data_IF_095197736738
#
_entry.id   IF_095197736738
#
_cell.length_a   1.000
_cell.length_b   1.000
_cell.length_c   1.000
_cell.angle_alpha   90.00
_cell.angle_beta   90.00
_cell.angle_gamma   90.00
#
_symmetry.space_group_name_H-M   'P 1'
#
loop_
_entity.id
_entity.type
_entity.pdbx_description
1 polymer ?
#
# COMPACT_ATOMS: atom_id res chain seq x y z
N UNK A 1 -7.05 -15.75 -10.11
CA UNK A 1 -7.21 -15.15 -9.23
C UNK A 1 -6.73 -14.94 -7.80
N UNK A 2 -6.50 -14.31 -7.51
CA UNK A 2 -5.65 -13.01 -6.45
C UNK A 2 -7.02 -12.93 -5.51
N UNK A 3 -6.70 -12.94 -4.26
CA UNK A 3 -7.75 -12.57 -3.17
C UNK A 3 -6.71 -11.81 -2.12
N UNK A 4 -7.59 -10.84 -1.50
CA UNK A 4 -6.76 -9.90 -0.52
C UNK A 4 -7.45 -9.91 0.61
N UNK A 5 -6.52 -10.12 1.75
CA UNK A 5 -6.71 -10.13 2.98
C UNK A 5 -7.52 -8.82 3.70
N UNK A 6 -7.57 -8.10 2.90
CA UNK A 6 -8.13 -6.55 3.62
C UNK A 6 -9.06 -5.77 3.39
N UNK A 7 -9.83 -4.70 3.10
CA UNK A 7 -10.77 -4.24 2.72
C UNK A 7 -10.96 -4.25 1.35
N UNK A 8 -11.55 -5.22 0.91
CA UNK A 8 -11.29 -5.31 -1.19
C UNK A 8 -12.36 -3.81 -1.64
N UNK A 9 -11.44 -3.20 -2.89
CA UNK A 9 -11.85 -2.51 -3.20
C UNK A 9 -12.45 -3.39 -4.74
N UNK A 10 -13.80 -3.18 -4.43
CA UNK A 10 -14.26 -4.30 -5.71
C UNK A 10 -15.34 -4.47 -6.38
N UNK A 11 -15.79 -3.77 -7.66
CA UNK A 11 -16.58 -4.37 -8.65
C UNK A 11 -16.17 -3.64 -10.08
N UNK A 12 -15.40 -4.69 -10.84
CA UNK A 12 -15.76 -4.00 -12.40
C UNK A 12 -14.35 -4.08 -13.33
N UNK A 13 -13.23 -4.49 -12.61
CA UNK A 13 -11.83 -4.39 -13.50
C UNK A 13 -10.98 -4.48 -12.54
N UNK A 14 -11.18 -3.68 -11.14
CA UNK A 14 -9.80 -3.45 -9.99
C UNK A 14 -10.17 -4.27 -8.84
N UNK A 15 -9.36 -5.24 -9.22
CA UNK A 15 -8.71 -5.50 -7.48
C UNK A 15 -7.67 -5.04 -6.97
N UNK A 16 -8.64 -4.09 -6.32
CA UNK A 16 -7.09 -3.05 -5.53
C UNK A 16 -7.13 -3.25 -4.18
N UNK A 17 -6.26 -2.78 -3.32
CA UNK A 17 -5.83 -3.08 -2.00
C UNK A 17 -5.06 -2.01 -1.32
N UNK A 18 -5.13 -1.75 -0.09
CA UNK A 18 -3.62 -0.56 0.31
C UNK A 18 -2.92 -1.84 1.13
N UNK A 19 -1.90 -1.55 0.82
CA UNK A 19 -0.70 -1.87 2.05
C UNK A 19 0.04 -0.99 2.30
N UNK A 20 0.88 -0.97 3.65
CA UNK A 20 1.51 -0.27 4.46
C UNK A 20 3.18 -1.13 4.57
N UNK A 21 4.20 -0.42 3.93
CA UNK A 21 5.29 -0.70 3.87
C UNK A 21 6.55 0.41 4.86
N UNK A 22 6.39 0.10 5.83
CA UNK A 22 7.31 1.24 6.78
C UNK A 22 6.44 2.53 6.68
N UNK A 23 7.54 3.66 5.90
CA UNK A 23 6.86 5.13 6.17
C UNK A 23 5.85 4.84 4.43
N UNK A 24 5.93 3.99 3.84
CA UNK A 24 5.45 4.04 2.01
C UNK A 24 4.16 3.51 2.10
N UNK A 25 3.05 4.22 1.39
CA UNK A 25 1.49 3.56 1.30
C UNK A 25 1.84 3.18 -0.46
N UNK A 26 1.21 2.23 -0.35
CA UNK A 26 0.84 0.92 -1.27
C UNK A 26 0.04 1.24 -1.88
N UNK A 27 -0.97 1.18 -3.19
CA UNK A 27 -1.33 0.13 -3.85
C UNK A 27 -1.35 -0.85 -4.90
N UNK A 28 -2.18 -1.72 -4.20
CA UNK A 28 -0.87 -3.19 -4.35
C UNK A 28 -2.81 -3.72 -5.61
N UNK A 29 -2.45 -3.83 -6.99
CA UNK A 29 -3.49 -4.04 -8.17
C UNK A 29 -2.67 -5.91 -8.64
N UNK A 30 -4.07 -6.75 -9.45
CA UNK A 30 -3.12 -7.81 -10.21
C UNK A 30 -3.04 -6.99 -11.48
N UNK A 31 -1.64 -7.26 -12.19
CA UNK A 31 -1.53 -7.34 -13.38
C UNK A 31 -1.54 -8.46 -14.05
N UNK A 32 -2.41 -8.77 -15.28
CA UNK A 32 -2.53 -10.15 -15.98
C UNK A 32 -1.22 -9.97 -16.84
N UNK A 33 -0.25 -10.76 -16.77
CA UNK A 33 0.80 -10.89 -18.12
C UNK A 33 0.48 -12.26 -18.79
N UNK A 34 -0.10 -12.34 -19.22
CA UNK A 34 -0.71 -13.51 -20.03
C UNK A 34 -1.38 -15.00 -19.47
N UNK A 35 -0.81 -15.89 -19.28
CA UNK A 35 -0.67 -17.44 -18.43
C UNK A 35 -0.43 -16.87 -16.75
N UNK A 36 0.19 -16.01 -16.74
CA UNK A 36 1.12 -15.69 -15.15
C UNK A 36 0.28 -14.05 -14.76
N UNK A 37 -0.97 -14.43 -13.80
CA UNK A 37 -1.26 -13.32 -13.12
C UNK A 37 -0.15 -13.14 -11.81
N UNK A 38 0.67 -11.93 -11.86
CA UNK A 38 1.17 -10.94 -11.04
C UNK A 38 0.64 -9.88 -10.36
N UNK A 39 1.53 -9.40 -9.35
CA UNK A 39 0.82 -8.04 -8.95
C UNK A 39 1.88 -6.55 -9.24
N UNK A 40 1.07 -5.60 -9.64
CA UNK A 40 1.58 -4.17 -9.39
C UNK A 40 1.48 -3.50 -8.39
N UNK A 41 2.25 -2.47 -8.02
CA UNK A 41 2.58 -1.72 -7.13
C UNK A 41 2.20 -0.19 -7.33
N UNK A 42 1.74 0.39 -7.27
CA UNK A 42 1.74 1.81 -6.91
C UNK A 42 2.64 2.64 -6.02
N UNK A 43 3.74 3.42 -5.87
CA UNK A 43 3.77 3.81 -4.78
C UNK A 43 3.34 4.73 -4.62
N UNK A 44 2.48 5.08 -3.29
CA UNK A 44 1.16 6.21 -2.86
C UNK A 44 2.26 6.87 -2.02
N UNK A 45 2.09 8.17 -1.77
CA UNK A 45 3.56 9.41 -0.95
C UNK A 45 4.45 9.64 -1.50
N UNK A 46 4.90 9.35 -2.97
CA UNK A 46 5.74 8.70 -3.62
C UNK A 46 6.83 10.11 -3.87
N UNK A 47 6.38 11.86 -4.09
CA UNK A 47 6.75 12.86 -4.28
C UNK A 47 7.12 13.69 -2.54
N UNK A 48 6.43 12.99 -1.48
CA UNK A 48 6.59 13.57 0.00
C UNK A 48 7.81 12.79 0.58
N UNK A 49 8.83 13.79 0.99
CA UNK A 49 9.71 13.98 1.88
C UNK A 49 9.58 12.85 3.11
N UNK A 50 10.39 11.64 3.68
CA UNK A 50 9.90 10.93 4.36
C UNK A 50 9.50 11.93 5.91
N UNK A 51 10.37 12.31 6.28
CA UNK A 51 10.00 12.90 7.79
C UNK A 51 8.32 13.88 7.71
N UNK A 52 7.88 14.39 6.23
CA UNK A 52 6.85 15.23 6.44
C UNK A 52 5.62 14.08 5.80
N UNK A 53 5.87 12.59 5.19
CA UNK A 53 5.22 11.59 4.42
C UNK A 53 3.95 11.47 5.07
N UNK A 54 3.43 11.33 6.58
CA UNK A 54 2.97 10.93 7.50
C UNK A 54 2.17 11.95 8.44
N UNK A 55 1.06 12.74 8.33
CA UNK A 55 0.30 13.37 9.61
C UNK A 55 -0.41 12.60 10.58
N UNK A 56 -1.38 12.71 11.41
CA UNK A 56 -2.45 11.86 12.11
C UNK A 56 -3.13 12.50 11.93
N UNK A 57 -4.88 12.55 12.05
CA UNK A 57 -5.62 13.25 12.65
C UNK A 57 -6.04 13.08 13.94
N UNK A 58 -7.01 14.05 14.38
CA UNK A 58 -7.77 13.85 15.77
C UNK A 58 -8.42 12.86 16.17
N UNK A 59 -8.82 11.51 14.89
CA UNK A 59 -9.08 10.23 15.09
C UNK A 59 -7.84 9.49 15.06
N UNK A 60 -7.01 9.82 15.37
CA UNK A 60 -5.27 9.32 15.47
C UNK A 60 -5.11 8.32 14.50
N UNK A 61 -5.84 8.48 13.06
CA UNK A 61 -5.48 8.13 11.68
C UNK A 61 -4.55 8.58 11.49
N UNK A 62 -3.87 7.61 10.58
CA UNK A 62 -2.74 7.94 9.34
C UNK A 62 -3.37 8.88 8.25
N UNK A 63 -2.82 10.27 7.80
CA UNK A 63 -3.09 11.39 7.13
C UNK A 63 -1.48 11.50 5.82
N UNK A 64 -1.83 11.61 5.02
CA UNK A 64 -0.37 11.82 3.85
C UNK A 64 -1.49 12.55 2.28
N UNK A 65 -0.21 13.32 2.02
CA UNK A 65 -0.39 13.85 0.67
C UNK A 65 -0.60 12.64 -0.62
N UNK A 66 -2.01 12.54 -0.99
CA UNK A 66 -2.28 11.80 -2.09
C UNK A 66 -1.32 12.16 -3.22
N UNK A 67 -0.25 11.05 -3.71
CA UNK A 67 0.01 11.04 -4.87
C UNK A 67 0.72 9.58 -5.32
N UNK A 68 0.60 9.26 -6.51
CA UNK A 68 1.53 8.43 -7.18
C UNK A 68 2.56 8.16 -8.35
N UNK A 69 3.05 7.57 -8.30
CA UNK A 69 4.28 7.39 -9.16
C UNK A 69 3.76 6.72 -10.70
N UNK A 70 2.60 5.77 -10.71
CA UNK A 70 1.58 6.16 -11.28
C UNK A 70 0.98 7.02 -12.23
N UNK A 71 0.82 8.32 -11.28
CA UNK A 71 -0.03 9.30 -12.08
C UNK A 71 1.12 9.40 -13.39
N UNK A 72 2.21 9.13 -13.61
CA UNK A 72 3.58 9.75 -14.46
C UNK A 72 3.03 8.84 -15.90
N UNK A 73 2.18 7.64 -15.75
CA UNK A 73 2.25 6.88 -16.67
C UNK A 73 0.74 6.88 -17.38
N UNK A 74 1.03 6.62 -18.71
CA UNK A 74 -0.51 6.36 -19.45
C UNK A 74 -1.41 5.34 -18.59
N UNK A 75 -2.30 5.71 -17.63
CA UNK A 75 -3.32 4.93 -17.00
C UNK A 75 -4.46 4.93 -17.76
N UNK A 76 -5.01 3.47 -17.21
CA UNK A 76 -6.64 3.53 -17.98
C UNK A 76 -7.64 4.23 -17.47
N UNK A 77 -7.01 5.21 -15.92
CA UNK A 77 -7.64 6.10 -15.31
C UNK A 77 -7.66 7.66 -15.28
N UNK A 78 -8.43 8.95 -15.15
CA UNK A 78 -8.13 10.12 -15.48
C UNK A 78 -7.85 10.17 -14.46
N UNK A 79 -7.78 9.93 -13.11
CA UNK A 79 -7.43 10.63 -12.07
C UNK A 79 -7.59 9.36 -10.68
N UNK A 80 -6.65 8.44 -10.64
CA UNK A 80 -6.72 7.76 -9.45
C UNK A 80 -7.35 7.82 -8.35
N UNK A 81 -7.46 8.61 -7.26
CA UNK A 81 -7.90 8.95 -6.62
C UNK A 81 -9.64 9.32 -6.88
N UNK A 82 -9.82 10.32 -7.39
CA UNK A 82 -11.53 9.76 -8.00
C UNK A 82 -11.87 8.16 -7.84
N UNK A 83 -11.00 7.58 -9.28
CA UNK A 83 -11.20 6.23 -9.20
C UNK A 83 -11.24 5.07 -8.03
N UNK A 84 -10.32 5.89 -6.90
CA UNK A 84 -10.26 4.79 -5.42
C UNK A 84 -11.91 5.04 -4.31
N UNK A 85 -12.16 6.68 -4.66
CA UNK A 85 -13.47 6.85 -3.52
C UNK A 85 -14.74 6.86 -4.42
N UNK A 86 -14.36 6.60 -5.64
CA UNK A 86 -15.97 6.01 -6.44
C UNK A 86 -16.22 4.79 -6.85
N UNK A 87 -15.14 4.21 -6.51
CA UNK A 87 -15.12 2.50 -6.59
C UNK A 87 -15.93 1.95 -5.61
N UNK A 88 -16.85 0.84 -6.01
CA UNK A 88 -17.34 -0.15 -4.70
C UNK A 88 -17.15 -1.58 -4.27
N UNK A 89 -16.79 -1.68 -3.33
CA UNK A 89 -16.69 -0.90 -2.05
C UNK A 89 -15.13 -0.06 -2.48
N UNK A 90 -15.39 0.85 -1.82
CA UNK A 90 -14.98 2.48 -1.60
C UNK A 90 -13.59 2.08 -0.74
N UNK A 91 -12.39 2.43 -1.43
CA UNK A 91 -11.32 2.46 -0.48
C UNK A 91 -11.24 3.01 0.66
N UNK A 92 -10.73 2.70 1.57
CA UNK A 92 -10.91 3.06 3.30
C UNK A 92 -9.96 4.36 2.69
N UNK A 93 -10.13 5.27 2.34
CA UNK A 93 -9.25 6.89 2.08
C UNK A 93 -10.57 7.74 2.25
N UNK A 94 -10.17 9.12 2.80
CA UNK A 94 -11.43 10.00 3.25
C UNK A 94 -10.37 11.07 2.58
N UNK A 95 -10.87 12.34 1.96
CA UNK A 95 -10.83 13.61 1.82
C UNK A 95 -10.71 14.53 2.95
N UNK A 96 -9.00 14.89 3.48
CA UNK A 96 -9.40 15.84 4.84
C UNK A 96 -10.26 17.27 4.23
N UNK A 97 -9.96 17.43 2.50
CA UNK A 97 -10.33 18.47 2.32
C UNK A 97 -8.99 19.98 2.44
N UNK A 98 -8.39 19.63 3.00
CA UNK A 98 -6.24 19.95 3.05
C UNK A 98 -6.07 19.53 1.24
N UNK A 99 -5.35 20.86 1.07
CA UNK A 99 -4.19 20.77 -0.56
C UNK A 99 -3.26 21.42 -0.12
N UNK A 100 -2.19 21.11 -0.87
CA UNK A 100 -1.28 21.59 -0.90
C UNK A 100 0.09 21.89 -1.99
N UNK A 101 0.49 22.98 -2.69
CA UNK A 101 1.09 22.75 -3.52
C UNK A 101 2.84 21.63 -3.48
N UNK A 102 2.85 21.17 -4.29
CA UNK A 102 3.70 20.03 -4.13
C UNK A 102 4.51 20.48 -5.84
N UNK A 103 5.83 20.11 -5.38
CA UNK A 103 6.65 19.96 -6.55
C UNK A 103 6.51 18.88 -7.40
N UNK A 104 6.35 18.81 -8.50
CA UNK A 104 6.43 17.32 -9.47
C UNK A 104 7.97 17.09 -9.50
N UNK A 105 7.90 15.79 -9.18
CA UNK A 105 9.66 14.87 -9.69
C UNK A 105 10.38 15.55 -11.19
N UNK A 106 8.94 15.43 -11.90
CA UNK A 106 10.13 16.00 -13.42
C UNK A 106 9.78 17.57 -13.41
N UNK A 107 9.68 17.85 -12.51
CA UNK A 107 9.66 19.83 -12.45
C UNK A 107 7.81 20.41 -12.24
N UNK A 108 7.25 21.17 -12.12
CA UNK A 108 6.49 21.86 -11.64
C UNK A 108 5.55 21.84 -10.78
N UNK A 109 4.65 22.76 -10.53
CA UNK A 109 3.70 22.64 -9.26
C UNK A 109 2.57 21.53 -9.67
N UNK A 110 2.32 21.04 -8.76
CA UNK A 110 0.68 20.57 -8.96
C UNK A 110 -0.10 20.67 -7.30
N UNK A 111 -1.37 20.50 -7.23
CA UNK A 111 -2.19 20.35 -5.92
C UNK A 111 -2.04 19.11 -5.89
N UNK A 112 -1.71 18.83 -4.81
CA UNK A 112 -2.29 17.69 -3.74
C UNK A 112 -3.02 17.35 -2.68
N UNK A 113 -4.04 16.53 -2.83
CA UNK A 113 -4.74 16.67 -2.01
C UNK A 113 -4.40 15.68 -0.47
N UNK A 114 -4.63 16.04 0.27
CA UNK A 114 -4.33 15.07 1.71
C UNK A 114 -5.71 13.80 1.78
N UNK A 115 -5.21 13.02 2.04
CA UNK A 115 -6.55 11.76 2.59
C UNK A 115 -6.05 11.48 4.01
N UNK A 116 -6.98 10.66 4.82
CA UNK A 116 -6.94 10.16 5.99
C UNK A 116 -7.43 8.73 5.48
N UNK A 117 -6.99 7.83 6.30
CA UNK A 117 -6.92 6.46 6.28
C UNK A 117 -8.04 5.86 7.25
N UNK A 118 -9.06 5.61 6.60
CA UNK A 118 -10.24 4.93 7.37
C UNK A 118 -10.80 3.65 8.10
N UNK A 119 -9.21 2.73 8.21
CA UNK A 119 -9.01 1.71 8.64
C UNK A 119 -7.83 1.60 9.74
N UNK A 120 -7.54 0.85 10.24
CA UNK A 120 -6.00 0.61 11.29
C UNK A 120 -5.46 -0.38 10.33
N UNK A 121 -4.40 -0.55 10.84
CA UNK A 121 -2.72 -0.99 10.30
C UNK A 121 -2.88 -2.17 10.03
N UNK A 122 -4.31 -2.99 10.91
CA UNK A 122 -4.23 -4.66 10.79
C UNK A 122 -4.98 -4.98 9.64
N UNK A 123 -6.05 -3.92 9.12
CA UNK A 123 -6.62 -4.51 8.69
C UNK A 123 -6.56 -3.76 6.93
N UNK A 124 -5.26 -3.27 6.31
CA UNK A 124 -4.80 -3.26 5.91
C UNK A 124 -3.77 -4.44 4.89
N UNK A 125 -3.60 -4.66 3.77
CA UNK A 125 -2.97 -5.59 2.87
C UNK A 125 -1.51 -5.76 3.77
N UNK A 126 -1.18 -7.30 4.27
CA UNK A 126 0.19 -7.52 5.41
C UNK A 126 1.02 -7.69 4.20
N UNK A 127 2.65 -6.82 4.34
CA UNK A 127 3.40 -6.72 3.59
C UNK A 127 4.65 -7.71 4.40
N UNK A 128 5.33 -8.72 3.93
CA UNK A 128 6.06 -9.70 4.42
C UNK A 128 7.55 -8.95 4.77
N UNK A 129 7.85 -8.59 6.07
CA UNK A 129 9.30 -7.70 6.30
C UNK A 129 10.13 -8.58 5.41
N UNK A 130 10.50 -9.48 5.58
CA UNK A 130 11.93 -10.19 4.82
C UNK A 130 11.60 -10.20 3.33
N UNK A 131 10.78 -10.97 2.66
CA UNK A 131 10.54 -10.63 1.24
C UNK A 131 9.59 -10.18 0.82
N UNK A 132 8.99 -9.07 1.12
CA UNK A 132 7.83 -8.34 0.54
C UNK A 132 7.21 -8.56 0.18
N UNK A 133 6.68 -10.23 0.34
CA UNK A 133 5.43 -10.66 -0.48
C UNK A 133 4.40 -10.17 0.36
N UNK A 134 2.83 -10.14 -0.36
CA UNK A 134 2.13 -9.50 0.21
C UNK A 134 1.03 -10.69 0.43
N UNK A 135 0.14 -10.31 1.66
CA UNK A 135 -0.77 -11.65 2.18
C UNK A 135 -1.80 -11.87 1.27
N UNK A 136 -2.47 -12.61 1.32
CA UNK A 136 -3.46 -13.15 0.07
C UNK A 136 -4.36 -13.89 1.08
N UNK A 137 -5.47 -13.58 0.63
CA UNK A 137 -6.93 -14.34 1.04
C UNK A 137 -7.20 -15.75 0.09
N UNK A 138 -5.90 -16.88 0.50
CA UNK A 138 -6.34 -17.68 -0.07
C UNK A 138 -7.41 -18.59 1.60
N UNK A 139 -8.26 -18.82 0.90
CA UNK A 139 -9.25 -19.40 1.72
C UNK A 139 -8.70 -20.77 3.03
N UNK A 140 -8.11 -20.27 4.04
CA UNK A 140 -8.14 -21.10 4.89
C UNK A 140 -6.63 -21.28 5.30
N UNK A 141 -5.94 -19.47 4.41
CA UNK A 141 -4.31 -19.08 5.14
C UNK A 141 -4.77 -18.43 6.64
N UNK A 142 -3.72 -19.00 7.51
CA UNK A 142 -3.71 -17.53 8.27
C UNK A 142 -3.04 -16.56 7.96
N UNK A 143 -3.62 -15.09 8.23
CA UNK A 143 -2.98 -13.66 7.89
C UNK A 143 -1.49 -13.78 8.70
N UNK A 144 -1.09 -13.21 8.03
CA UNK A 144 0.93 -13.17 8.36
C UNK A 144 0.64 -12.45 9.76
N UNK A 145 1.60 -13.57 10.86
CA UNK A 145 1.48 -12.90 12.13
C UNK A 145 2.22 -11.85 12.55
N UNK A 146 2.26 -10.60 13.47
CA UNK A 146 2.56 -9.98 13.29
C UNK A 146 4.59 -10.40 13.81
N UNK A 147 5.69 -9.75 14.01
CA UNK A 147 6.79 -9.58 14.42
C UNK A 147 7.01 -8.30 15.33
N UNK A 148 7.20 -9.18 16.23
CA UNK A 148 7.35 -8.82 17.51
C UNK A 148 9.23 -8.15 17.65
N UNK A 149 9.84 -6.84 18.01
CA UNK A 149 10.80 -6.58 18.71
C UNK A 149 11.33 -4.90 19.06
N UNK A 150 12.06 -4.66 19.55
CA UNK A 150 12.64 -3.44 19.67
C UNK A 150 13.05 -2.78 18.52
N UNK A 151 12.79 -1.75 18.18
CA UNK A 151 12.81 -0.66 16.94
C UNK A 151 12.23 -1.30 15.25
N UNK A 152 10.81 -1.65 15.46
CA UNK A 152 10.07 -1.87 14.64
C UNK A 152 8.73 -1.35 14.65
N UNK A 153 8.44 -0.45 13.58
CA UNK A 153 7.15 0.40 13.68
C UNK A 153 5.65 -0.28 12.71
N UNK A 154 6.42 -1.59 12.87
CA UNK A 154 5.47 -2.92 12.70
C UNK A 154 5.77 -3.55 11.14
N UNK A 155 6.35 -5.11 11.26
CA UNK A 155 5.84 -5.47 9.40
C UNK A 155 5.98 -7.27 9.73
N UNK A 156 4.80 -7.37 9.02
CA UNK A 156 4.06 -8.89 9.29
C UNK A 156 5.33 -10.11 8.75
N UNK A 157 5.45 -11.06 8.71
CA UNK A 157 6.30 -12.39 8.37
C UNK A 157 4.84 -13.55 7.79
N UNK A 158 5.74 -13.73 6.40
CA UNK A 158 5.04 -14.75 6.06
C UNK A 158 5.19 -16.11 6.42
N UNK A 159 4.54 -17.33 6.42
CA UNK A 159 4.14 -18.64 6.80
C UNK A 159 6.08 -19.19 6.07
N UNK A 160 6.13 -18.69 4.78
CA UNK A 160 7.08 -19.36 4.21
C UNK A 160 8.92 -18.25 5.19
N UNK A 161 8.57 -17.21 5.40
CA UNK A 161 9.89 -16.64 6.24
C UNK A 161 9.91 -16.95 7.29
N UNK A 162 8.82 -17.36 8.15
CA UNK A 162 8.54 -17.90 9.50
C UNK A 162 9.15 -19.14 9.68
N UNK A 163 9.31 -20.07 8.53
CA UNK A 163 10.06 -21.19 8.92
C UNK A 163 11.40 -21.71 8.47
N UNK A 164 11.94 -20.14 8.25
CA UNK A 164 13.36 -20.04 7.53
C UNK A 164 14.65 -19.45 9.47
N UNK A 165 15.53 -20.23 9.11
CA UNK A 165 16.47 -19.40 10.01
C UNK A 165 16.62 -17.96 9.95
N UNK A 166 17.14 -17.64 11.07
CA UNK A 166 17.00 -15.78 11.32
C UNK A 166 18.45 -15.71 9.98
N UNK A 167 19.05 -16.21 9.90
CA UNK A 167 20.24 -15.71 9.05
C UNK A 167 19.81 -16.15 7.38
N UNK A 168 18.79 -17.04 7.17
CA UNK A 168 18.20 -17.54 5.88
C UNK A 168 17.00 -16.32 5.40
N UNK A 169 16.29 -15.39 6.87
CA UNK A 169 15.44 -14.57 6.84
C UNK A 169 16.02 -13.18 6.31
N UNK A 170 17.55 -12.84 7.14
CA UNK A 170 17.93 -11.71 6.80
C UNK A 170 18.75 -11.25 5.54
N UNK A 171 18.80 -12.60 4.86
CA UNK A 171 19.24 -13.08 3.21
C UNK A 171 18.21 -12.71 2.32
N UNK A 172 16.98 -13.47 2.55
CA UNK A 172 15.73 -12.21 1.91
C UNK A 172 15.63 -11.01 1.61
N UNK A 173 15.53 -10.49 3.12
CA UNK A 173 15.82 -9.21 3.29
C UNK A 173 16.34 -8.10 2.34
N UNK A 174 18.00 -8.84 2.30
CA UNK A 174 19.11 -8.37 1.76
C UNK A 174 19.01 -8.22 0.36
N UNK A 175 17.76 -9.28 -0.23
CA UNK A 175 17.65 -9.11 -1.81
C UNK A 175 16.41 -7.88 -1.53
N UNK A 176 16.00 -7.92 -0.99
CA UNK A 176 14.63 -6.30 -0.89
C UNK A 176 15.45 -4.90 -0.92
N UNK A 177 16.88 -4.30 -0.53
CA UNK A 177 17.38 -3.76 -0.16
C UNK A 177 17.56 -2.66 -1.43
#
# INVERSE_FOLDING_TARGET
MYSFSSPKILKGAFDATLARDGSKWLLVTPKGNGFLETRQLAHLNHSTASPDAITWSDGNRPCFWFDSDWDRQPQPWSDLLEALLTIEPKAPLRRTGRTQKMTAELGGERDAVEVEVMVDEDELCKVCFYCGDFDSDRLGAETYPKIEGDGFTSTYSCGSCTSLSLEARNAERSKRI
#
